data_IF_100547708503
#
_entry.id   IF_100547708503
#
_cell.length_a   1.000
_cell.length_b   1.000
_cell.length_c   1.000
_cell.angle_alpha   90.00
_cell.angle_beta   90.00
_cell.angle_gamma   90.00
#
_symmetry.space_group_name_H-M   'P 1'
#
loop_
_entity.id
_entity.type
_entity.pdbx_description
1 polymer ?
#
# COMPACT_ATOMS: atom_id res chain seq x y z
N UNK A 1 -15.30 8.47 6.15
CA UNK A 1 -16.25 8.94 6.23
C UNK A 1 -16.59 9.42 7.55
N UNK A 2 -16.56 10.55 8.09
CA UNK A 2 -16.74 10.92 9.68
C UNK A 2 -18.50 11.42 9.92
N UNK A 3 -18.91 12.55 8.47
CA UNK A 3 -20.20 12.58 8.76
C UNK A 3 -20.59 13.35 7.20
N UNK A 4 -21.97 12.90 6.96
CA UNK A 4 -22.75 13.70 5.21
C UNK A 4 -23.64 15.11 5.92
N UNK A 5 -22.77 16.31 5.81
CA UNK A 5 -24.41 17.16 6.06
C UNK A 5 -24.53 17.11 4.76
N UNK A 6 -25.55 18.57 4.86
CA UNK A 6 -26.69 18.12 3.25
C UNK A 6 -25.76 18.46 1.98
N UNK A 7 -24.85 19.75 2.23
CA UNK A 7 -23.69 20.07 1.23
C UNK A 7 -22.44 19.55 0.82
N UNK A 8 -21.93 18.88 1.98
CA UNK A 8 -20.54 18.38 2.09
C UNK A 8 -20.46 17.44 2.92
N UNK A 9 -19.35 16.57 2.34
CA UNK A 9 -18.84 15.29 3.20
C UNK A 9 -17.27 15.65 3.95
N UNK A 10 -17.39 14.99 5.37
CA UNK A 10 -16.24 15.23 6.18
C UNK A 10 -15.29 13.91 6.68
N UNK A 11 -14.49 14.42 5.98
CA UNK A 11 -12.98 13.39 6.14
C UNK A 11 -12.40 13.57 7.14
N UNK A 12 -12.04 12.32 8.14
CA UNK A 12 -11.14 12.45 9.24
C UNK A 12 -9.89 12.47 8.12
N UNK A 13 -8.58 12.91 8.78
CA UNK A 13 -7.27 12.90 8.23
C UNK A 13 -6.95 12.00 7.05
N UNK A 14 -8.05 12.43 6.03
CA UNK A 14 -7.35 11.97 4.59
C UNK A 14 -5.79 11.44 4.15
N UNK A 15 -5.70 10.60 3.93
CA UNK A 15 -4.35 10.10 3.41
C UNK A 15 -4.11 10.53 2.19
N UNK A 16 -3.12 11.23 1.91
CA UNK A 16 -2.76 11.66 0.46
C UNK A 16 -2.20 11.13 -0.58
N UNK A 17 -2.37 10.27 -1.50
CA UNK A 17 -1.39 9.68 -2.17
C UNK A 17 -0.48 10.15 -3.14
N UNK A 18 0.41 10.38 -3.24
CA UNK A 18 1.14 11.20 -4.18
C UNK A 18 2.68 11.59 -3.43
N UNK A 19 3.52 12.49 -4.25
CA UNK A 19 3.82 13.64 -3.26
C UNK A 19 3.38 14.77 -2.42
N UNK A 20 4.03 15.16 -1.28
CA UNK A 20 3.59 16.00 -0.42
C UNK A 20 2.76 16.88 -0.95
N UNK A 21 1.52 17.19 -1.36
CA UNK A 21 0.73 18.18 -1.80
C UNK A 21 -0.16 18.88 -1.07
N UNK A 22 0.31 19.73 -0.67
CA UNK A 22 -0.47 20.85 0.58
C UNK A 22 -1.88 20.59 0.09
N UNK A 23 -2.93 20.40 1.14
CA UNK A 23 -4.19 20.23 0.82
C UNK A 23 -4.65 21.95 0.56
N UNK A 24 -5.40 22.64 -0.32
CA UNK A 24 -5.63 23.89 -0.18
C UNK A 24 -7.34 24.07 -0.21
N UNK A 25 -7.94 24.83 -0.04
CA UNK A 25 -8.93 25.09 -0.27
C UNK A 25 -9.05 25.67 -1.77
N UNK A 26 -10.40 25.06 -2.50
CA UNK A 26 -10.88 24.89 -3.77
C UNK A 26 -10.09 24.17 -4.65
N UNK A 27 -8.98 23.12 -4.17
CA UNK A 27 -8.22 22.08 -4.93
C UNK A 27 -9.44 20.79 -5.55
N UNK A 28 -9.20 20.71 -6.47
CA UNK A 28 -9.65 19.60 -7.24
C UNK A 28 -9.47 18.00 -7.13
N UNK A 29 -9.96 17.13 -6.59
CA UNK A 29 -8.78 16.25 -6.00
C UNK A 29 -10.17 14.69 -6.58
N UNK A 30 -9.84 13.23 -6.17
CA UNK A 30 -9.96 12.44 -6.72
C UNK A 30 -10.40 11.60 -5.36
N UNK A 31 -11.69 11.23 -4.96
CA UNK A 31 -11.60 10.44 -3.79
C UNK A 31 -12.40 8.61 -4.01
N UNK A 32 -11.52 8.32 -3.36
CA UNK A 32 -11.68 6.44 -3.20
C UNK A 32 -12.84 6.22 -1.73
N UNK A 33 -13.32 5.60 -2.08
CA UNK A 33 -13.70 4.49 -0.68
C UNK A 33 -14.60 3.13 -1.38
N UNK A 34 -14.12 2.42 -0.43
CA UNK A 34 -14.79 1.07 -0.20
C UNK A 34 -16.43 0.66 0.11
N UNK A 35 -16.83 -0.10 -0.28
CA UNK A 35 -18.16 -0.48 0.24
C UNK A 35 -18.41 -1.53 -0.31
N UNK A 36 -19.04 -2.63 0.78
CA UNK A 36 -18.89 -4.40 0.67
C UNK A 36 -18.15 -5.02 -0.13
N UNK A 37 -16.75 -4.53 -0.29
CA UNK A 37 -15.59 -5.35 -1.24
C UNK A 37 -15.31 -4.81 -2.72
N UNK A 38 -16.36 -3.19 -3.00
CA UNK A 38 -16.29 -2.84 -4.45
C UNK A 38 -15.53 -1.18 -3.74
N UNK A 39 -14.71 -0.92 -5.03
CA UNK A 39 -14.01 0.00 -4.55
C UNK A 39 -14.86 1.25 -5.88
N UNK A 40 -15.16 2.43 -5.32
CA UNK A 40 -15.80 3.73 -5.64
C UNK A 40 -15.12 4.44 -5.96
N UNK A 41 -14.73 5.70 -6.39
CA UNK A 41 -14.08 6.80 -7.09
C UNK A 41 -15.27 7.98 -7.49
N UNK A 42 -14.84 9.33 -6.76
CA UNK A 42 -15.27 10.23 -6.82
C UNK A 42 -14.81 11.78 -7.12
N UNK A 43 -15.37 12.41 -8.41
CA UNK A 43 -14.32 13.76 -8.18
C UNK A 43 -15.17 14.74 -6.62
N UNK A 44 -14.42 15.54 -6.58
CA UNK A 44 -14.51 16.22 -4.93
C UNK A 44 -13.76 17.40 -5.02
N UNK A 45 -14.01 18.55 -4.36
CA UNK A 45 -13.56 19.92 -4.27
C UNK A 45 -13.31 19.98 -2.62
N UNK A 46 -12.15 20.63 -2.31
CA UNK A 46 -11.73 20.63 -0.49
C UNK A 46 -12.48 22.47 -0.44
N UNK A 47 -13.55 21.96 0.15
CA UNK A 47 -14.01 23.22 0.83
C UNK A 47 -13.67 24.03 1.99
N UNK A 48 -12.88 22.85 3.07
CA UNK A 48 -12.32 23.15 3.86
C UNK A 48 -10.56 22.45 4.40
N UNK A 49 -9.99 22.50 4.90
CA UNK A 49 -8.60 21.94 4.94
C UNK A 49 -8.18 21.13 6.83
N UNK A 50 -8.99 22.41 7.73
CA UNK A 50 -9.29 22.52 8.95
C UNK A 50 -10.81 22.40 9.50
N UNK A 51 -11.23 21.32 9.15
CA UNK A 51 -12.68 21.20 9.34
C UNK A 51 -12.40 20.48 10.96
N UNK A 52 -13.55 20.64 11.76
CA UNK A 52 -13.60 19.81 13.15
C UNK A 52 -15.05 19.17 13.51
N UNK A 53 -14.84 18.32 14.04
CA UNK A 53 -16.41 17.34 14.44
C UNK A 53 -16.19 16.90 15.41
N UNK A 54 -17.38 17.24 16.28
CA UNK A 54 -17.53 16.87 17.58
C UNK A 54 -18.48 15.69 17.20
N UNK A 55 -17.58 14.10 17.66
CA UNK A 55 -18.36 12.87 17.35
C UNK A 55 -19.02 12.43 19.14
N UNK A 56 -18.54 12.90 19.93
CA UNK A 56 -19.84 12.82 21.41
C UNK A 56 -19.27 14.35 22.35
N UNK A 57 -19.22 14.08 23.41
CA UNK A 57 -19.17 15.24 24.40
C UNK A 57 -17.53 15.25 24.47
N UNK A 58 -16.75 14.10 24.20
CA UNK A 58 -14.97 14.56 24.90
C UNK A 58 -14.03 14.23 23.62
N UNK A 59 -14.85 14.28 22.50
CA UNK A 59 -13.68 13.87 21.52
C UNK A 59 -14.32 14.97 20.09
N UNK A 60 -12.88 15.58 19.91
CA UNK A 60 -13.19 16.16 18.77
C UNK A 60 -12.54 15.91 17.59
N UNK A 61 -12.41 15.44 16.23
CA UNK A 61 -11.61 15.02 15.40
C UNK A 61 -11.75 16.40 14.16
N UNK A 62 -10.44 16.48 13.97
CA UNK A 62 -9.85 17.42 12.76
C UNK A 62 -9.87 16.78 11.44
N UNK A 63 -10.41 17.29 10.47
CA UNK A 63 -10.57 16.72 9.31
C UNK A 63 -10.38 17.56 8.23
N UNK A 64 -11.28 17.23 6.99
CA UNK A 64 -11.18 18.06 5.43
C UNK A 64 -12.62 18.14 4.97
N UNK A 65 -13.30 18.92 4.80
CA UNK A 65 -14.90 19.23 4.21
C UNK A 65 -14.70 19.16 2.79
N UNK A 66 -15.19 18.05 2.05
CA UNK A 66 -15.16 18.12 0.61
C UNK A 66 -16.50 18.66 0.08
N UNK A 67 -16.51 18.66 -1.22
CA UNK A 67 -18.10 19.05 -1.76
C UNK A 67 -18.55 17.72 -2.33
N UNK A 68 -20.30 17.64 -2.06
CA UNK A 68 -20.52 16.21 -2.49
C UNK A 68 -20.64 16.11 -4.32
N UNK A 69 -20.28 15.03 -4.17
CA UNK A 69 -19.59 14.39 -5.73
C UNK A 69 -20.99 14.71 -6.43
N UNK A 70 -21.37 15.46 -7.85
CA UNK A 70 -22.45 15.29 -8.85
C UNK A 70 -22.41 13.67 -9.14
N UNK A 71 -21.35 12.69 -8.88
CA UNK A 71 -21.47 11.23 -9.32
C UNK A 71 -20.33 10.61 -9.02
N UNK A 72 -20.74 9.11 -8.41
CA UNK A 72 -19.86 8.61 -8.06
C UNK A 72 -20.07 6.81 -9.16
N UNK A 73 -18.92 6.77 -9.48
CA UNK A 73 -18.53 5.51 -10.32
C UNK A 73 -17.69 4.38 -9.87
N UNK A 74 -17.81 2.91 -10.42
CA UNK A 74 -16.63 1.99 -9.59
C UNK A 74 -15.74 2.58 -10.62
N UNK A 75 -14.75 2.57 -9.19
CA UNK A 75 -13.46 3.04 -9.20
C UNK A 75 -12.53 2.08 -9.29
N UNK A 76 -11.05 2.11 -10.06
CA UNK A 76 -9.94 1.77 -9.84
C UNK A 76 -8.81 2.47 -9.75
N UNK A 77 -8.84 2.77 -8.03
CA UNK A 77 -7.36 3.03 -7.79
C UNK A 77 -5.74 3.32 -8.55
N UNK A 78 -6.19 2.14 -8.49
CA UNK A 78 -4.51 0.90 -8.90
C UNK A 78 -4.85 1.13 -10.34
N UNK A 79 -3.59 1.61 -10.80
CA UNK A 79 -3.35 2.16 -12.44
C UNK A 79 -2.65 0.64 -12.98
N UNK A 80 -2.21 -0.08 -12.02
CA UNK A 80 -1.47 -1.22 -12.00
C UNK A 80 -1.77 -2.94 -11.23
N UNK A 81 -2.75 -3.70 -11.71
CA UNK A 81 -2.84 -4.55 -11.11
C UNK A 81 -1.95 -5.75 -10.56
N UNK A 82 -2.78 -6.75 -9.26
CA UNK A 82 -2.30 -7.53 -8.41
C UNK A 82 -2.45 -8.21 -8.50
N UNK A 83 -1.73 -9.30 -8.71
CA UNK A 83 -1.60 -10.60 -8.55
C UNK A 83 -1.51 -11.03 -7.12
N UNK A 84 -2.74 -11.69 -6.68
CA UNK A 84 -2.86 -12.18 -5.16
C UNK A 84 -1.97 -13.83 -5.34
N UNK A 85 -0.98 -13.30 -4.07
CA UNK A 85 -0.20 -14.87 -3.57
C UNK A 85 -0.85 -15.84 -2.57
N UNK A 86 -1.74 -15.48 -2.07
CA UNK A 86 -2.69 -16.34 -1.11
C UNK A 86 -3.09 -17.58 -2.00
N UNK A 87 -2.29 -18.68 -1.69
CA UNK A 87 -2.42 -19.71 -2.07
C UNK A 87 -1.74 -20.82 -1.18
N UNK A 88 -1.71 -22.20 -1.53
CA UNK A 88 -2.00 -23.22 -0.62
C UNK A 88 -0.29 -23.16 -0.14
N UNK A 89 0.60 -22.86 -0.81
CA UNK A 89 2.06 -22.21 -0.66
C UNK A 89 2.46 -21.30 -0.67
N UNK A 90 2.64 -20.43 0.85
CA UNK A 90 2.68 -19.27 0.84
C UNK A 90 3.93 -18.74 0.34
N UNK A 91 4.22 -17.76 -0.28
CA UNK A 91 5.33 -17.16 -0.66
C UNK A 91 5.94 -16.23 0.24
N UNK A 92 6.83 -16.99 0.59
CA UNK A 92 7.61 -16.74 2.24
C UNK A 92 8.94 -15.71 1.59
N UNK A 93 8.46 -13.77 2.57
CA UNK A 93 9.98 -12.94 1.96
C UNK A 93 10.88 -12.72 3.70
N UNK A 94 11.99 -12.80 3.03
CA UNK A 94 13.17 -11.78 4.19
C UNK A 94 13.25 -10.33 3.83
N UNK A 95 12.94 -9.75 5.01
CA UNK A 95 12.77 -8.10 5.28
C UNK A 95 14.13 -7.94 5.59
N UNK A 96 14.69 -7.11 5.20
CA UNK A 96 16.27 -6.26 6.27
C UNK A 96 15.81 -4.65 5.85
N UNK A 97 16.52 -4.53 6.75
CA UNK A 97 16.38 -2.41 7.23
C UNK A 97 17.67 -2.94 6.14
N UNK A 98 17.53 -1.21 5.26
CA UNK A 98 19.10 -0.54 4.86
C UNK A 98 19.05 0.84 6.27
N UNK A 99 20.48 1.44 6.18
CA UNK A 99 20.68 2.50 6.73
C UNK A 99 20.62 3.68 6.37
N UNK A 100 21.02 3.33 5.16
CA UNK A 100 21.03 4.96 3.90
C UNK A 100 20.57 4.37 2.80
N UNK A 101 20.21 5.45 2.00
CA UNK A 101 20.05 5.16 0.20
C UNK A 101 21.18 5.11 -0.47
N UNK A 102 22.29 5.98 0.35
CA UNK A 102 23.73 6.03 -0.51
C UNK A 102 24.75 5.96 0.51
N UNK A 103 25.75 5.23 0.12
CA UNK A 103 25.65 3.44 -0.30
C UNK A 103 24.60 2.91 0.46
N UNK A 104 23.58 2.41 0.03
CA UNK A 104 23.04 1.26 0.21
C UNK A 104 23.82 0.01 0.94
N UNK A 105 23.25 -0.02 2.33
CA UNK A 105 24.16 -0.95 3.62
C UNK A 105 22.86 -1.34 3.78
N UNK A 106 23.06 -3.09 4.41
CA UNK A 106 21.85 -3.62 5.29
C UNK A 106 22.65 -3.86 6.75
N UNK A 107 22.31 -3.01 7.70
CA UNK A 107 23.07 -3.34 9.25
C UNK A 107 23.14 -4.67 9.77
N UNK A 108 24.18 -4.77 10.14
CA UNK A 108 25.01 -5.98 10.25
C UNK A 108 24.24 -6.93 11.27
N UNK A 109 23.35 -5.94 12.34
CA UNK A 109 23.23 -5.98 13.57
C UNK A 109 21.30 -5.96 13.68
N UNK A 110 21.02 -6.10 12.85
CA UNK A 110 19.71 -5.83 12.65
C UNK A 110 19.04 -7.75 11.82
N UNK A 111 18.40 -8.56 12.72
CA UNK A 111 18.26 -9.70 12.57
C UNK A 111 16.91 -9.29 11.49
N UNK A 112 16.77 -10.33 10.22
CA UNK A 112 16.01 -10.17 9.22
C UNK A 112 14.84 -10.24 9.65
N UNK A 113 13.55 -10.21 9.16
CA UNK A 113 12.12 -10.23 9.47
C UNK A 113 11.74 -10.87 8.40
N UNK A 114 11.11 -12.10 9.09
CA UNK A 114 10.29 -12.77 8.04
C UNK A 114 8.56 -12.29 7.84
N UNK A 115 8.12 -12.33 6.49
CA UNK A 115 7.02 -12.17 6.03
C UNK A 115 6.29 -13.03 5.14
N UNK A 116 4.56 -12.89 4.69
CA UNK A 116 4.05 -13.76 3.40
C UNK A 116 3.50 -12.14 2.97
N UNK A 117 4.08 -12.63 1.75
CA UNK A 117 3.73 -11.53 0.92
C UNK A 117 2.25 -12.20 0.04
N UNK A 118 1.46 -11.56 0.05
CA UNK A 118 -0.64 -12.04 -0.02
C UNK A 118 -0.31 -11.00 -1.46
N UNK A 119 -0.22 -9.66 -2.06
CA UNK A 119 -0.25 -9.51 -3.24
C UNK A 119 1.37 -9.44 -4.04
N UNK A 120 1.40 -9.09 -5.12
CA UNK A 120 2.47 -8.56 -6.16
C UNK A 120 2.02 -7.96 -7.01
N UNK A 121 2.85 -6.71 -7.44
CA UNK A 121 2.50 -6.52 -9.03
C UNK A 121 4.17 -5.79 -9.65
N UNK A 122 3.98 -5.17 -10.94
CA UNK A 122 5.45 -4.49 -10.89
C UNK A 122 5.61 -3.56 -10.84
N UNK A 123 4.64 -2.80 -9.21
CA UNK A 123 5.32 -1.57 -8.32
C UNK A 123 5.62 -2.10 -6.96
N UNK A 124 4.91 -3.01 -6.64
CA UNK A 124 5.09 -3.34 -5.13
C UNK A 124 4.68 -4.28 -4.81
N UNK A 125 4.78 -4.91 -3.19
CA UNK A 125 4.37 -5.88 -2.90
C UNK A 125 3.26 -5.37 -1.65
N UNK A 126 2.81 -6.51 -1.00
CA UNK A 126 1.48 -6.07 0.14
C UNK A 126 2.17 -7.69 0.91
N UNK A 127 2.74 -7.11 1.92
CA UNK A 127 3.57 -8.42 2.95
C UNK A 127 2.26 -8.26 4.36
N UNK A 128 2.41 -9.70 4.88
CA UNK A 128 1.59 -9.70 6.08
C UNK A 128 3.19 -10.04 6.85
N UNK A 129 3.27 -9.75 8.03
CA UNK A 129 4.46 -9.63 9.13
C UNK A 129 3.01 -9.78 10.42
N UNK A 130 4.28 -10.83 11.56
CA UNK A 130 3.60 -10.95 13.16
C UNK A 130 3.16 -9.42 13.38
N UNK A 131 2.29 -9.34 13.92
CA UNK A 131 2.03 -7.98 14.82
C UNK A 131 2.98 -7.70 16.02
N UNK A 132 3.73 -8.60 16.29
CA UNK A 132 5.17 -8.38 17.44
C UNK A 132 5.95 -6.99 17.18
N UNK A 133 5.80 -7.44 15.70
CA UNK A 133 6.76 -6.01 14.91
C UNK A 133 6.29 -4.98 14.51
N UNK A 134 4.82 -4.49 14.66
CA UNK A 134 4.32 -3.71 14.18
C UNK A 134 4.70 -1.92 14.55
N UNK A 135 5.13 -1.49 15.60
CA UNK A 135 6.16 -0.63 16.34
C UNK A 135 7.34 -0.84 15.75
N UNK A 136 8.06 -1.44 14.96
CA UNK A 136 9.03 -1.44 14.55
C UNK A 136 9.32 -1.19 13.30
N UNK A 137 7.81 -0.81 12.48
CA UNK A 137 7.76 -0.07 11.00
C UNK A 137 7.35 1.51 10.90
N UNK A 138 7.83 2.10 9.82
CA UNK A 138 7.55 3.27 9.66
C UNK A 138 7.34 3.29 8.37
N UNK A 139 6.19 4.61 8.40
CA UNK A 139 6.00 4.88 6.82
C UNK A 139 7.33 5.56 6.28
N UNK A 140 7.69 5.40 4.88
CA UNK A 140 8.48 5.64 4.24
C UNK A 140 9.83 4.90 4.44
N UNK A 141 10.20 4.17 5.30
CA UNK A 141 11.23 3.18 5.85
C UNK A 141 11.61 2.42 4.61
N UNK A 142 13.01 2.41 3.86
CA UNK A 142 13.53 1.96 2.81
C UNK A 142 14.07 0.56 3.46
N UNK A 143 13.72 -0.63 2.59
CA UNK A 143 13.96 -2.54 2.88
C UNK A 143 14.02 -3.23 1.86
N UNK A 144 15.66 -3.81 1.81
CA UNK A 144 15.19 -4.80 0.83
C UNK A 144 14.08 -5.97 1.39
N UNK A 145 13.50 -6.49 0.40
CA UNK A 145 12.60 -7.71 -0.18
C UNK A 145 13.96 -8.63 -0.37
N UNK A 146 13.33 -9.75 -0.04
CA UNK A 146 14.02 -10.68 -0.61
C UNK A 146 12.99 -12.31 -0.78
N UNK A 147 12.77 -12.92 -1.79
CA UNK A 147 12.26 -14.12 -1.93
C UNK A 147 12.13 -15.08 -2.91
N UNK A 148 11.33 -16.20 -3.13
CA UNK A 148 11.32 -16.90 -4.17
C UNK A 148 9.74 -17.46 -4.00
N UNK A 149 9.23 -17.24 -5.83
CA UNK A 149 8.45 -17.93 -6.25
C UNK A 149 8.55 -19.06 -7.11
N UNK A 150 7.38 -20.23 -6.23
CA UNK A 150 7.67 -21.36 -6.85
C UNK A 150 7.66 -21.24 -8.04
N UNK A 151 7.98 -21.97 -8.69
CA UNK A 151 8.43 -22.51 -9.91
C UNK A 151 9.74 -21.27 -10.69
N UNK A 152 9.60 -20.59 -9.81
CA UNK A 152 11.20 -19.97 -10.22
C UNK A 152 12.04 -19.74 -9.67
N UNK A 153 13.42 -20.41 -10.90
CA UNK A 153 14.61 -20.91 -10.72
C UNK A 153 15.75 -19.44 -10.26
N UNK A 154 14.99 -18.52 -9.85
CA UNK A 154 15.67 -17.47 -8.82
C UNK A 154 15.04 -16.52 -7.95
N UNK A 155 16.06 -16.96 -6.83
CA UNK A 155 16.02 -15.64 -5.47
C UNK A 155 15.77 -14.29 -6.25
N UNK A 156 14.63 -13.74 -5.97
CA UNK A 156 14.60 -12.14 -6.28
C UNK A 156 14.82 -11.07 -5.09
N UNK A 157 15.36 -10.28 -5.22
CA UNK A 157 15.41 -8.66 -4.37
C UNK A 157 15.28 -7.64 -4.80
N UNK A 158 14.33 -7.10 -4.32
CA UNK A 158 14.08 -5.74 -4.54
C UNK A 158 14.34 -4.94 -3.14
N UNK A 159 14.98 -3.46 -3.85
CA UNK A 159 14.83 -2.59 -2.82
C UNK A 159 13.40 -1.87 -2.75
N UNK A 160 12.73 -1.66 -1.28
CA UNK A 160 11.32 -1.50 -1.45
C UNK A 160 11.53 0.05 -0.46
N UNK A 161 10.11 0.43 -0.25
CA UNK A 161 9.90 1.51 0.77
C UNK A 161 8.81 1.27 1.42
N UNK A 162 8.37 1.30 2.67
CA UNK A 162 7.06 1.32 3.05
C UNK A 162 6.04 2.34 3.11
N UNK A 163 5.05 2.32 2.09
CA UNK A 163 3.93 3.15 1.94
C UNK A 163 2.73 3.20 2.94
N UNK A 164 2.52 1.66 3.55
CA UNK A 164 1.24 2.01 4.53
C UNK A 164 1.65 0.83 5.68
N UNK A 165 1.52 1.06 6.75
CA UNK A 165 1.38 0.08 7.77
C UNK A 165 0.05 -0.16 8.19
N UNK A 166 -0.41 -1.07 8.18
CA UNK A 166 -2.03 -1.54 8.51
C UNK A 166 -2.22 -2.61 9.82
N UNK A 167 -2.73 -2.85 10.77
CA UNK A 167 -2.79 -3.71 11.33
C UNK A 167 -4.26 -4.85 10.83
N UNK A 168 -3.88 -6.09 11.10
CA UNK A 168 -5.04 -7.05 10.84
C UNK A 168 -5.53 -7.69 11.83
N UNK A 169 -6.50 -7.09 12.75
CA UNK A 169 -6.36 -7.85 14.50
C UNK A 169 -7.21 -9.41 14.46
N UNK A 170 -7.69 -9.58 12.94
CA UNK A 170 -8.39 -11.18 12.81
C UNK A 170 -7.38 -11.94 13.03
N UNK A 171 -6.25 -11.86 12.53
CA UNK A 171 -5.06 -12.94 11.98
C UNK A 171 -3.92 -12.17 12.81
N UNK A 172 -3.61 -11.12 13.57
CA UNK A 172 -2.76 -11.03 14.74
C UNK A 172 -1.46 -10.56 13.84
N UNK A 173 -1.67 -9.56 12.74
CA UNK A 173 -0.61 -9.88 11.62
C UNK A 173 -0.31 -8.00 11.11
N UNK A 174 0.80 -7.53 10.93
CA UNK A 174 0.32 -6.45 10.62
C UNK A 174 0.75 -6.08 8.56
N UNK A 175 0.01 -5.76 7.81
CA UNK A 175 -0.11 -5.65 6.33
C UNK A 175 0.94 -4.24 5.90
N UNK A 176 1.94 -4.43 5.53
CA UNK A 176 2.85 -3.84 4.90
C UNK A 176 2.17 -3.55 3.58
N UNK A 177 2.16 -2.29 2.95
CA UNK A 177 2.08 -2.04 1.81
C UNK A 177 3.55 -1.26 1.04
N UNK A 178 4.18 -1.81 0.11
CA UNK A 178 5.72 -1.04 -0.20
C UNK A 178 5.34 -1.20 -1.61
N UNK A 179 6.35 0.12 -1.94
CA UNK A 179 6.51 0.50 -3.40
C UNK A 179 7.67 -0.01 -3.66
N UNK A 180 8.40 -0.90 -4.45
CA UNK A 180 9.62 -0.78 -5.08
C UNK A 180 10.13 0.31 -5.63
N UNK A 181 11.83 0.75 -5.20
CA UNK A 181 12.80 1.68 -5.71
C UNK A 181 13.23 1.13 -6.39
N UNK A 182 13.43 1.86 -7.59
CA UNK A 182 14.56 1.46 -8.93
C UNK A 182 15.68 1.28 -8.34
N UNK A 183 16.65 0.50 -8.13
CA UNK A 183 18.10 0.24 -8.10
C UNK A 183 18.94 -0.98 -8.29
N UNK A 184 19.78 -0.70 -8.39
CA UNK A 184 20.64 0.15 -8.53
C UNK A 184 20.80 1.43 -9.35
N UNK A 185 19.96 0.99 -10.47
CA UNK A 185 19.51 2.01 -11.74
C UNK A 185 18.56 1.47 -12.39
N UNK A 186 17.96 2.22 -12.76
CA UNK A 186 16.46 2.02 -13.45
C UNK A 186 16.76 1.21 -14.72
N UNK A 187 17.81 1.22 -15.17
CA UNK A 187 17.98 0.22 -16.53
C UNK A 187 17.86 -1.69 -15.84
N UNK A 188 18.31 -1.21 -14.54
CA UNK A 188 18.70 -2.93 -14.00
C UNK A 188 17.69 -3.18 -12.97
N UNK A 189 17.11 -2.28 -12.18
CA UNK A 189 15.85 -2.93 -12.21
C UNK A 189 14.73 -2.88 -12.97
N UNK A 190 14.59 -2.51 -14.46
CA UNK A 190 13.72 -3.13 -15.04
C UNK A 190 13.75 -4.53 -15.39
N UNK A 191 15.39 -4.69 -15.51
CA UNK A 191 15.68 -5.87 -15.98
C UNK A 191 14.91 -7.10 -15.14
N UNK A 192 15.06 -6.71 -13.37
CA UNK A 192 15.28 -7.64 -12.26
C UNK A 192 13.78 -7.82 -12.26
N UNK A 193 12.63 -6.89 -12.87
CA UNK A 193 11.46 -6.91 -12.51
C UNK A 193 10.70 -7.65 -13.79
N UNK A 194 11.22 -8.17 -14.89
CA UNK A 194 10.88 -8.84 -15.52
C UNK A 194 10.43 -10.28 -14.93
N UNK A 195 11.37 -11.04 -14.61
CA UNK A 195 11.12 -12.02 -13.69
C UNK A 195 10.34 -12.37 -13.08
N UNK A 196 9.94 -11.20 -11.96
CA UNK A 196 8.86 -11.69 -11.60
C UNK A 196 7.56 -10.86 -12.13
N UNK A 197 7.07 -10.21 -13.06
CA UNK A 197 6.09 -10.52 -13.90
C UNK A 197 5.71 -11.61 -14.47
N UNK A 198 6.73 -12.29 -15.15
CA UNK A 198 6.32 -13.48 -15.54
C UNK A 198 5.76 -14.95 -15.13
N UNK A 199 6.66 -14.56 -13.49
CA UNK A 199 5.97 -15.57 -12.54
C UNK A 199 4.36 -14.84 -11.71
N UNK A 200 4.55 -13.69 -12.02
CA UNK A 200 3.21 -13.65 -11.38
C UNK A 200 2.00 -13.53 -12.61
N UNK A 201 2.32 -13.59 -13.94
CA UNK A 201 1.46 -13.76 -15.27
C UNK A 201 1.36 -15.70 -15.00
N UNK A 202 1.95 -16.59 -14.94
CA UNK A 202 2.21 -17.82 -15.08
C UNK A 202 1.22 -18.17 -13.55
N UNK A 203 1.40 -17.50 -12.67
CA UNK A 203 0.36 -18.12 -11.29
C UNK A 203 -1.06 -17.76 -11.60
N UNK A 204 -1.25 -16.60 -11.88
CA UNK A 204 -2.48 -15.84 -12.78
C UNK A 204 -3.68 -16.85 -13.38
N UNK A 205 -2.79 -17.83 -14.51
CA UNK A 205 -3.04 -18.54 -15.76
C UNK A 205 -3.12 -19.69 -14.77
N UNK A 206 -2.92 -20.22 -13.84
CA UNK A 206 -2.83 -21.46 -13.12
C UNK A 206 -4.05 -21.28 -12.15
N UNK A 207 -3.96 -20.27 -11.15
CA UNK A 207 -5.49 -19.59 -10.62
C UNK A 207 -6.49 -19.70 -11.27
N UNK A 208 -6.54 -19.30 -12.46
CA UNK A 208 -7.78 -19.30 -13.52
C UNK A 208 -8.43 -20.29 -14.15
N UNK A 209 -7.23 -21.73 -14.27
CA UNK A 209 -7.48 -23.01 -14.48
C UNK A 209 -7.86 -24.00 -13.69
N UNK A 210 -7.47 -23.27 -12.20
CA UNK A 210 -8.32 -24.42 -11.42
C UNK A 210 -9.75 -23.44 -10.87
N UNK A 211 -10.11 -22.15 -10.76
CA UNK A 211 -11.74 -21.57 -10.52
C UNK A 211 -12.57 -22.68 -11.90
#
# INVERSE_FOLDING_TARGET
>A
MLALQDDSILVADPQVIGRESMLFRGNAMEGFFSANGTMFQFPTRILETDASIRLNKEKIVHGVRLSIPATIQRGQRRTIYRTSLVCDEPVLAVLRRVSSVEPIQCPIDQPPLNGKIIDASAQGFGVNIPNVYASQFKQYEAMFITFLITGSPKTMSFLVEVRQVREISTIGAVRLGMLMLPWPTQRLFTREVQPLLRALNELERAQRRSA
#
